data_IF_954392161308
#
_entry.id   IF_954392161308
#
_cell.length_a   1.000
_cell.length_b   1.000
_cell.length_c   1.000
_cell.angle_alpha   90.00
_cell.angle_beta   90.00
_cell.angle_gamma   90.00
#
_symmetry.space_group_name_H-M   'P 1'
#
loop_
_entity.id
_entity.type
_entity.pdbx_description
1 polymer ?
#
# COMPACT_ATOMS: atom_id res chain seq x y z
N UNK A 1 -28.85 17.34 10.13
CA UNK A 1 -28.49 18.30 11.51
C UNK A 1 -26.85 19.18 10.68
N UNK A 2 -26.04 18.84 9.89
CA UNK A 2 -25.26 19.73 9.18
C UNK A 2 -26.06 20.81 8.24
N UNK A 3 -27.06 20.49 7.63
CA UNK A 3 -27.96 21.39 6.70
C UNK A 3 -28.02 22.24 7.84
N UNK A 4 -28.88 22.18 8.98
CA UNK A 4 -29.72 23.44 9.98
C UNK A 4 -28.66 24.09 10.25
N UNK A 5 -27.36 23.26 10.72
CA UNK A 5 -26.15 23.94 11.60
C UNK A 5 -25.79 25.17 10.48
N UNK A 6 -25.39 24.81 9.34
CA UNK A 6 -24.63 25.32 8.26
C UNK A 6 -25.75 27.01 7.75
N UNK A 7 -27.48 26.35 7.69
CA UNK A 7 -28.30 28.00 7.90
C UNK A 7 -28.15 28.63 9.38
N UNK A 8 -27.98 28.07 10.25
CA UNK A 8 -27.94 28.53 11.75
C UNK A 8 -26.51 29.57 11.38
N UNK A 9 -25.66 28.94 10.97
CA UNK A 9 -24.55 29.72 10.83
C UNK A 9 -24.32 31.14 10.01
N UNK A 10 -25.12 30.96 9.05
CA UNK A 10 -25.20 32.12 7.99
C UNK A 10 -25.93 33.22 8.60
N UNK A 11 -27.41 32.81 9.11
CA UNK A 11 -28.23 33.52 9.82
C UNK A 11 -27.62 34.66 10.97
N UNK A 12 -26.63 33.71 11.78
CA UNK A 12 -25.77 34.41 12.77
C UNK A 12 -24.37 35.25 11.95
N UNK A 13 -24.17 35.79 11.12
CA UNK A 13 -23.41 36.54 10.27
C UNK A 13 -22.14 36.04 10.15
N UNK A 14 -22.03 34.58 10.48
CA UNK A 14 -20.53 33.73 10.24
C UNK A 14 -20.13 33.16 9.05
N UNK A 15 -19.10 33.36 8.36
CA UNK A 15 -18.70 32.80 7.22
C UNK A 15 -17.65 32.02 7.08
N UNK A 16 -17.14 31.99 5.69
CA UNK A 16 -16.23 30.80 5.40
C UNK A 16 -16.72 29.20 5.97
N UNK A 17 -17.95 29.14 5.93
CA UNK A 17 -18.60 28.10 6.74
C UNK A 17 -17.97 26.74 5.71
N UNK A 18 -17.72 25.99 6.17
CA UNK A 18 -16.90 24.32 5.55
C UNK A 18 -17.42 23.42 6.28
N UNK A 19 -17.47 22.15 5.56
CA UNK A 19 -18.03 21.13 6.50
C UNK A 19 -17.06 19.77 5.94
N UNK A 20 -16.05 19.23 6.63
CA UNK A 20 -15.07 18.37 6.20
C UNK A 20 -15.50 17.15 6.39
N UNK A 21 -15.48 15.99 6.27
CA UNK A 21 -15.28 14.16 6.90
C UNK A 21 -13.93 14.28 6.79
N UNK A 22 -13.21 13.19 7.80
CA UNK A 22 -11.90 13.07 7.95
C UNK A 22 -11.96 11.61 7.81
N UNK A 23 -11.61 10.76 7.21
CA UNK A 23 -11.00 9.39 7.56
C UNK A 23 -9.97 8.66 7.90
N UNK A 24 -9.56 7.93 9.08
CA UNK A 24 -8.18 7.48 9.43
C UNK A 24 -8.21 6.42 8.40
N UNK A 25 -7.13 5.97 8.06
CA UNK A 25 -6.59 4.66 7.50
C UNK A 25 -5.34 4.37 8.29
N UNK A 26 -5.31 3.83 8.78
CA UNK A 26 -4.06 2.48 9.78
C UNK A 26 -3.66 1.75 9.05
N UNK A 27 -2.19 1.80 8.11
CA UNK A 27 -1.36 0.82 7.32
C UNK A 27 -0.92 -0.10 8.18
N UNK A 28 -0.95 -1.45 8.30
CA UNK A 28 -0.35 -2.46 8.60
C UNK A 28 1.27 -3.05 7.74
N UNK A 29 2.32 -2.14 8.22
CA UNK A 29 3.59 -2.42 8.19
C UNK A 29 4.42 -4.19 8.34
N UNK A 30 3.94 -4.59 7.07
CA UNK A 30 4.95 -6.03 6.67
C UNK A 30 5.90 -5.87 6.14
N UNK A 31 7.11 -6.93 6.56
CA UNK A 31 8.16 -7.33 5.53
C UNK A 31 7.33 -8.58 4.93
N UNK A 32 7.52 -8.45 3.67
CA UNK A 32 6.65 -10.17 2.53
C UNK A 32 7.99 -9.75 1.78
N UNK A 33 8.06 -11.93 1.67
CA UNK A 33 8.74 -12.22 0.42
C UNK A 33 7.92 -12.92 -0.79
N UNK A 34 8.44 -12.24 -1.65
CA UNK A 34 7.59 -12.43 -2.67
C UNK A 34 8.57 -13.05 -3.62
N UNK A 35 7.73 -14.64 -4.14
CA UNK A 35 8.80 -15.93 -4.28
C UNK A 35 8.81 -15.35 -6.21
N UNK A 36 10.16 -15.47 -6.97
CA UNK A 36 10.07 -15.42 -8.11
C UNK A 36 9.67 -16.56 -8.79
N UNK A 37 8.87 -16.04 -9.90
CA UNK A 37 8.13 -17.82 -11.01
C UNK A 37 9.33 -17.88 -11.12
N UNK A 38 8.91 -19.18 -11.11
CA UNK A 38 9.92 -20.31 -11.33
C UNK A 38 9.40 -20.67 -13.51
N UNK A 39 10.66 -20.02 -14.51
CA UNK A 39 10.51 -20.00 -16.00
C UNK A 39 11.32 -21.49 -16.46
N UNK A 40 11.18 -22.57 -15.44
CA UNK A 40 11.75 -23.67 -16.38
C UNK A 40 13.46 -23.38 -16.07
N UNK A 41 14.54 -24.72 -16.68
CA UNK A 41 15.48 -24.57 -16.93
C UNK A 41 15.84 -23.45 -18.04
N UNK A 42 16.87 -22.99 -17.55
CA UNK A 42 17.79 -21.97 -19.31
C UNK A 42 18.07 -22.70 -20.14
N UNK A 43 17.13 -23.49 -20.88
CA UNK A 43 17.56 -24.32 -22.20
C UNK A 43 18.18 -23.43 -23.14
N UNK A 44 19.58 -23.38 -22.68
CA UNK A 44 21.27 -22.68 -23.86
C UNK A 44 21.20 -21.40 -23.93
N UNK A 45 22.56 -21.26 -23.21
CA UNK A 45 23.72 -20.63 -24.07
C UNK A 45 24.26 -21.48 -24.43
N UNK A 46 24.76 -22.00 -25.11
CA UNK A 46 25.39 -23.49 -26.00
C UNK A 46 26.30 -22.26 -27.09
N UNK A 47 27.01 -21.36 -26.50
CA UNK A 47 28.26 -21.05 -27.02
C UNK A 47 29.60 -21.99 -26.99
N UNK A 48 29.97 -23.03 -27.90
CA UNK A 48 30.97 -23.27 -28.03
C UNK A 48 32.10 -23.50 -27.55
N UNK A 49 32.55 -24.10 -26.71
CA UNK A 49 34.16 -24.57 -25.89
C UNK A 49 34.20 -26.09 -25.30
N UNK A 50 34.83 -26.97 -26.06
CA UNK A 50 34.76 -28.39 -25.32
C UNK A 50 36.33 -28.14 -24.31
N UNK A 51 36.19 -27.97 -23.04
CA UNK A 51 37.33 -28.35 -22.09
C UNK A 51 36.99 -29.55 -21.52
N UNK A 52 38.42 -30.22 -21.52
CA UNK A 52 37.71 -31.86 -20.52
C UNK A 52 38.34 -31.62 -19.34
N UNK A 53 37.14 -32.44 -18.39
CA UNK A 53 37.67 -32.99 -16.94
C UNK A 53 35.83 -33.11 -16.32
N UNK A 54 36.24 -34.75 -16.43
CA UNK A 54 36.15 -35.74 -15.12
C UNK A 54 35.33 -35.82 -14.29
N UNK A 55 34.50 -36.72 -13.85
CA UNK A 55 33.46 -37.12 -13.28
C UNK A 55 33.78 -36.58 -11.41
N UNK A 56 32.70 -36.12 -10.86
CA UNK A 56 32.17 -35.86 -9.70
C UNK A 56 30.99 -35.42 -9.35
N UNK A 57 29.95 -35.94 -9.93
CA UNK A 57 28.40 -35.67 -8.80
C UNK A 57 28.07 -34.01 -8.74
N UNK A 58 27.76 -33.95 -9.39
CA UNK A 58 26.62 -32.34 -9.33
C UNK A 58 25.75 -32.57 -8.56
N UNK A 59 25.80 -32.43 -7.51
CA UNK A 59 24.96 -31.92 -6.65
C UNK A 59 24.54 -30.75 -7.11
N UNK A 60 23.21 -30.79 -8.12
CA UNK A 60 22.80 -28.81 -8.83
C UNK A 60 21.97 -28.82 -7.45
N UNK A 61 22.86 -27.45 -7.19
CA UNK A 61 22.05 -26.82 -6.07
C UNK A 61 20.65 -26.65 -6.97
N UNK A 62 19.85 -27.57 -6.35
CA UNK A 62 17.91 -26.79 -6.22
C UNK A 62 17.90 -25.15 -6.41
N UNK A 63 17.81 -25.19 -7.56
CA UNK A 63 17.69 -22.95 -7.72
C UNK A 63 16.43 -23.01 -7.06
N UNK A 64 16.08 -23.65 -5.72
CA UNK A 64 14.95 -23.18 -4.85
C UNK A 64 14.89 -21.89 -4.91
N UNK A 65 13.52 -21.45 -5.37
CA UNK A 65 13.11 -20.36 -4.84
C UNK A 65 13.92 -18.84 -4.55
N UNK A 66 14.51 -18.34 -5.40
CA UNK A 66 15.17 -17.10 -5.42
C UNK A 66 13.95 -15.94 -5.12
N UNK A 67 13.51 -15.19 -4.23
CA UNK A 67 12.68 -14.62 -3.58
C UNK A 67 12.88 -13.41 -2.74
N UNK A 68 12.32 -12.03 -3.67
CA UNK A 68 12.24 -10.25 -3.05
C UNK A 68 11.92 -10.10 -1.62
N UNK A 69 12.47 -9.93 -0.50
CA UNK A 69 12.18 -9.55 0.77
C UNK A 69 12.06 -7.83 0.46
N UNK A 70 10.51 -7.60 0.30
CA UNK A 70 10.36 -6.15 0.61
C UNK A 70 9.68 -5.52 1.76
N UNK A 71 9.23 -4.37 2.05
CA UNK A 71 8.42 -3.79 3.44
C UNK A 71 7.06 -3.12 1.88
N UNK A 72 6.35 -3.77 2.65
CA UNK A 72 4.69 -3.37 2.43
C UNK A 72 4.00 -2.44 3.40
N UNK A 73 3.06 -1.52 3.09
CA UNK A 73 2.08 -0.70 3.65
C UNK A 73 0.70 -1.42 3.48
N UNK A 74 0.00 -2.30 4.38
CA UNK A 74 -1.01 -2.95 3.57
C UNK A 74 -2.04 -2.18 4.30
N UNK A 75 -3.10 -1.72 3.70
CA UNK A 75 -4.11 -1.20 3.84
C UNK A 75 -5.20 -1.79 4.86
N UNK A 76 -6.09 -1.18 6.00
CA UNK A 76 -6.52 -2.05 6.95
C UNK A 76 -8.10 -2.93 6.35
N UNK A 77 -8.25 -4.45 6.71
CA UNK A 77 -9.49 -4.87 5.80
C UNK A 77 -10.75 -4.47 6.23
N UNK A 78 -11.03 -3.65 7.52
CA UNK A 78 -11.87 -3.00 7.99
C UNK A 78 -12.34 -1.70 8.10
N UNK A 79 -12.48 -0.42 7.41
CA UNK A 79 -12.75 0.80 7.24
C UNK A 79 -13.10 1.20 8.84
N UNK A 80 -12.70 1.69 9.53
CA UNK A 80 -13.53 2.90 10.61
C UNK A 80 -14.68 3.66 10.08
N UNK A 81 -15.54 2.87 10.72
CA UNK A 81 -16.78 3.52 10.58
C UNK A 81 -17.18 4.99 10.42
N UNK A 82 -17.92 5.85 9.75
CA UNK A 82 -18.16 7.42 9.78
C UNK A 82 -18.73 7.29 10.95
N UNK A 83 -17.89 8.54 11.75
CA UNK A 83 -17.68 9.46 13.01
C UNK A 83 -18.59 9.97 13.31
N UNK A 84 -18.40 11.38 11.84
CA UNK A 84 -19.44 12.71 11.45
C UNK A 84 -18.80 12.89 10.77
N UNK A 85 -19.32 14.36 10.48
CA UNK A 85 -19.39 15.64 9.99
C UNK A 85 -19.01 16.52 10.84
N UNK A 86 -17.57 17.44 10.35
CA UNK A 86 -16.75 18.23 11.23
C UNK A 86 -17.61 19.88 10.44
N UNK A 87 -18.40 20.79 10.95
CA UNK A 87 -19.01 22.05 10.39
C UNK A 87 -17.83 23.32 10.81
N UNK A 88 -17.41 24.21 10.54
CA UNK A 88 -16.15 25.08 10.60
C UNK A 88 -17.32 26.51 10.07
N UNK A 89 -17.19 27.35 10.63
CA UNK A 89 -16.99 28.66 10.24
C UNK A 89 -16.45 29.86 11.25
N UNK A 90 -15.98 30.91 10.66
CA UNK A 90 -15.21 31.89 10.72
C UNK A 90 -16.29 33.32 11.16
N UNK A 91 -15.58 33.62 12.28
CA UNK A 91 -16.86 34.76 12.96
C UNK A 91 -16.28 36.37 12.90
N UNK A 92 -16.43 37.23 11.62
CA UNK A 92 -15.93 38.42 11.47
C UNK A 92 -15.48 39.48 12.71
N UNK A 93 -14.99 40.15 13.07
CA UNK A 93 -14.77 40.56 14.17
C UNK A 93 -15.01 42.38 13.55
N UNK A 94 -16.16 42.63 14.09
CA UNK A 94 -17.38 44.15 13.51
C UNK A 94 -16.05 45.24 14.34
#
# INVERSE_FOLDING_TARGET
>A
QVQRTCEALLDHGFEEICTLEVLLRVHDVRTVTLPLPDFGAEEGSADSTPMASDLSQAEIPNTGNTSVICKTATPPREMAGHTGYLTFATKPRD
#
